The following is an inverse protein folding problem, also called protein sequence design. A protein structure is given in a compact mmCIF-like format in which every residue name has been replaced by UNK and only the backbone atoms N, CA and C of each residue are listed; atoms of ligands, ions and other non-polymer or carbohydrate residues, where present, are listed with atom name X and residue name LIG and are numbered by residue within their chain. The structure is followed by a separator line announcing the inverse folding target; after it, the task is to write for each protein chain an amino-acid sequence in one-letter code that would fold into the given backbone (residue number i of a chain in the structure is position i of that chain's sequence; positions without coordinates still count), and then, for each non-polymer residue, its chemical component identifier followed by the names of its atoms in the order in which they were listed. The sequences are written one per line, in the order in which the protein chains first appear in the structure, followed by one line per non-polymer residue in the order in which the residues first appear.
data_IF_262440270762
#
_entry.id   IF_262440270762
#
_cell.length_a   1.000
_cell.length_b   1.000
_cell.length_c   1.000
_cell.angle_alpha   90.00
_cell.angle_beta   90.00
_cell.angle_gamma   90.00
#
_symmetry.space_group_name_H-M   'P 1'
#
loop_
_entity.id
_entity.type
_entity.pdbx_description
1 polymer ?
2 non-polymer ?
3 non-polymer ?
4 non-polymer ?
5 water ?
#
# COMPACT_ATOMS: atom_id res chain seq x y z
N UNK A 5 0.33 -5.08 48.16
CA UNK A 5 -0.77 -5.78 48.88
C UNK A 5 -0.29 -6.14 50.26
N UNK A 6 -0.63 -5.27 51.20
CA UNK A 6 -0.25 -5.41 52.58
C UNK A 6 1.20 -4.90 52.81
N UNK A 7 2.24 -5.51 52.20
CA UNK A 7 3.61 -5.19 52.60
C UNK A 7 4.11 -3.75 52.30
N UNK A 8 4.93 -3.21 53.18
CA UNK A 8 5.21 -1.80 53.10
C UNK A 8 5.91 -1.36 51.79
N UNK A 9 6.44 -2.31 51.04
CA UNK A 9 7.19 -1.97 49.84
C UNK A 9 6.27 -1.74 48.68
N UNK A 10 5.53 -2.77 48.32
CA UNK A 10 4.43 -2.70 47.42
C UNK A 10 3.59 -1.49 47.58
N UNK A 11 3.42 -1.06 48.80
CA UNK A 11 2.49 -0.03 49.06
C UNK A 11 3.12 1.23 48.61
N UNK A 12 4.42 1.27 48.78
CA UNK A 12 5.20 2.42 48.48
C UNK A 12 5.39 2.54 46.96
N UNK A 13 5.34 1.38 46.34
CA UNK A 13 5.43 1.23 44.96
C UNK A 13 4.14 1.70 44.38
N UNK A 14 3.07 1.35 45.05
CA UNK A 14 1.73 1.76 44.61
C UNK A 14 1.54 3.32 44.64
N UNK A 15 2.05 3.94 45.67
CA UNK A 15 1.97 5.37 45.81
C UNK A 15 2.71 6.06 44.67
N UNK A 16 3.86 5.49 44.36
CA UNK A 16 4.83 6.02 43.42
C UNK A 16 4.13 6.33 42.09
N UNK A 17 3.66 5.26 41.48
CA UNK A 17 2.94 5.28 40.26
C UNK A 17 1.69 6.13 40.25
N UNK A 18 0.85 5.96 41.28
CA UNK A 18 -0.37 6.73 41.37
C UNK A 18 -0.04 8.20 41.36
N UNK A 19 1.11 8.55 41.90
CA UNK A 19 1.42 9.95 42.07
C UNK A 19 2.02 10.57 40.79
N UNK A 20 2.39 9.69 39.88
CA UNK A 20 2.98 10.11 38.65
C UNK A 20 2.06 11.06 37.88
N UNK A 21 2.68 12.13 37.41
CA UNK A 21 2.02 13.06 36.54
C UNK A 21 2.78 13.33 35.19
N UNK A 22 2.08 13.21 34.07
CA UNK A 22 2.73 13.25 32.80
C UNK A 22 1.72 13.50 31.66
N UNK A 23 2.21 13.68 30.43
CA UNK A 23 1.38 13.99 29.27
C UNK A 23 1.24 12.83 28.35
N UNK A 24 0.09 12.17 28.43
CA UNK A 24 -0.13 10.90 27.74
C UNK A 24 0.00 11.17 26.24
N UNK A 25 -0.15 12.40 25.78
CA UNK A 25 -0.21 12.62 24.35
C UNK A 25 1.16 13.10 23.86
N UNK A 26 1.85 13.91 24.64
CA UNK A 26 3.19 14.28 24.27
C UNK A 26 4.22 13.18 24.48
N UNK A 27 3.79 11.97 24.85
CA UNK A 27 4.74 10.88 25.02
C UNK A 27 4.49 9.85 24.02
N UNK A 28 3.35 9.86 23.38
CA UNK A 28 3.06 8.82 22.42
C UNK A 28 2.98 9.37 20.98
N UNK A 29 3.53 10.57 20.76
CA UNK A 29 3.77 11.16 19.42
C UNK A 29 5.20 11.01 18.90
N UNK A 30 5.36 10.30 17.77
CA UNK A 30 6.64 10.14 17.05
C UNK A 30 6.57 11.06 15.81
N UNK A 31 7.71 11.39 15.20
CA UNK A 31 7.70 12.24 14.00
C UNK A 31 8.80 11.99 13.00
N UNK A 32 8.44 12.19 11.72
CA UNK A 32 9.32 12.11 10.57
C UNK A 32 9.67 13.52 10.08
N UNK A 33 9.15 13.96 8.93
CA UNK A 33 9.44 15.32 8.49
C UNK A 33 8.58 15.96 7.37
N UNK A 34 8.77 17.27 7.23
CA UNK A 34 8.22 18.09 6.17
C UNK A 34 9.30 19.07 5.65
N UNK A 35 9.16 19.59 4.43
CA UNK A 35 10.17 20.50 3.90
C UNK A 35 9.71 21.35 2.66
N UNK A 36 8.53 21.01 2.12
CA UNK A 36 7.86 21.80 1.06
C UNK A 36 8.58 21.72 -0.29
N UNK A 37 7.79 21.44 -1.32
CA UNK A 37 8.32 21.17 -2.66
C UNK A 37 7.76 22.17 -3.71
N UNK A 38 7.04 23.19 -3.24
CA UNK A 38 6.54 24.31 -4.08
C UNK A 38 5.49 23.88 -5.13
N UNK A 39 5.18 22.58 -5.16
CA UNK A 39 4.47 21.94 -6.28
C UNK A 39 5.52 21.88 -7.42
N UNK A 40 5.45 22.79 -8.39
CA UNK A 40 6.31 22.80 -9.59
C UNK A 40 6.61 21.40 -10.13
N UNK A 41 7.77 21.28 -10.79
CA UNK A 41 8.23 20.09 -11.47
C UNK A 41 7.40 19.97 -12.76
N UNK A 42 6.57 18.94 -12.84
CA UNK A 42 5.97 18.52 -14.09
C UNK A 42 7.07 17.88 -14.96
N UNK A 43 6.70 17.57 -16.21
CA UNK A 43 7.65 17.31 -17.29
C UNK A 43 8.43 16.02 -17.16
N UNK A 44 8.58 15.31 -18.29
CA UNK A 44 9.27 14.01 -18.29
C UNK A 44 9.55 13.44 -19.66
N UNK A 45 10.60 12.62 -19.76
CA UNK A 45 10.94 11.99 -21.04
C UNK A 45 9.94 10.82 -21.28
N UNK A 46 10.40 9.65 -21.68
CA UNK A 46 9.46 8.59 -21.99
C UNK A 46 10.14 7.31 -22.42
N UNK A 47 9.34 6.27 -22.67
CA UNK A 47 9.76 5.18 -23.56
C UNK A 47 8.74 4.94 -24.68
N UNK A 48 7.63 4.31 -24.30
CA UNK A 48 6.56 3.90 -25.20
C UNK A 48 5.24 4.52 -24.75
N UNK A 49 5.38 5.75 -24.27
CA UNK A 49 4.27 6.56 -23.81
C UNK A 49 4.86 7.71 -23.04
N UNK A 50 4.15 8.84 -22.99
CA UNK A 50 4.72 10.07 -22.45
C UNK A 50 3.86 10.61 -21.33
N UNK A 51 4.48 10.86 -20.17
CA UNK A 51 3.73 11.25 -18.97
C UNK A 51 4.08 12.66 -18.59
N UNK A 52 3.20 13.30 -17.83
CA UNK A 52 3.59 14.50 -17.09
C UNK A 52 3.57 14.12 -15.63
N UNK A 53 4.68 14.32 -14.92
CA UNK A 53 4.68 14.00 -13.50
C UNK A 53 3.86 15.05 -12.75
N UNK A 54 4.51 15.97 -12.05
CA UNK A 54 3.86 16.95 -11.17
C UNK A 54 3.71 16.33 -9.76
N UNK A 55 4.40 16.91 -8.78
CA UNK A 55 4.45 16.41 -7.39
C UNK A 55 3.78 17.35 -6.37
N UNK A 56 2.55 17.05 -5.94
CA UNK A 56 1.76 17.96 -5.06
C UNK A 56 1.62 17.48 -3.58
N UNK A 57 2.43 18.05 -2.67
CA UNK A 57 2.59 17.55 -1.27
C UNK A 57 1.29 17.25 -0.49
N UNK A 58 1.30 16.20 0.34
CA UNK A 58 0.11 15.85 1.13
C UNK A 58 0.44 15.43 2.61
N UNK A 59 -0.58 15.13 3.45
CA UNK A 59 -0.39 15.06 4.93
C UNK A 59 -1.01 13.89 5.76
N UNK A 60 -0.18 12.94 6.20
CA UNK A 60 -0.66 11.74 6.92
C UNK A 60 -0.59 11.77 8.48
N UNK A 61 -1.75 11.82 9.13
CA UNK A 61 -1.82 11.77 10.60
C UNK A 61 -2.72 10.64 11.10
N UNK A 62 -2.11 9.53 11.49
CA UNK A 62 -2.85 8.44 12.12
C UNK A 62 -2.82 8.50 13.64
N UNK A 63 -3.81 7.84 14.20
CA UNK A 63 -3.81 7.60 15.59
C UNK A 63 -4.59 6.31 15.85
N UNK A 64 -3.90 5.32 16.42
CA UNK A 64 -4.54 4.11 16.91
C UNK A 64 -3.99 3.70 18.23
N UNK A 65 -4.52 2.57 18.66
CA UNK A 65 -4.14 1.92 19.87
C UNK A 65 -3.79 0.48 19.63
N UNK A 66 -4.06 0.00 18.44
CA UNK A 66 -3.61 -1.29 17.98
C UNK A 66 -2.26 -1.20 17.21
N UNK A 67 -1.33 -2.02 17.64
CA UNK A 67 0.03 -2.00 17.14
C UNK A 67 0.30 -3.23 16.32
N UNK A 68 0.56 -3.07 15.01
CA UNK A 68 0.87 -4.23 14.18
C UNK A 68 2.12 -4.94 14.72
N UNK A 69 2.21 -6.27 14.64
CA UNK A 69 3.50 -6.90 14.94
C UNK A 69 4.02 -7.83 13.82
N UNK A 70 5.25 -7.54 13.42
CA UNK A 70 5.96 -8.29 12.40
C UNK A 70 7.16 -8.95 13.05
N UNK A 71 6.84 -9.79 14.02
CA UNK A 71 7.78 -10.62 14.74
C UNK A 71 7.07 -11.96 14.83
N UNK A 72 7.40 -12.79 15.80
CA UNK A 72 6.88 -14.14 15.81
C UNK A 72 7.34 -14.78 17.05
N UNK A 73 8.61 -14.55 17.26
CA UNK A 73 9.36 -15.13 18.34
C UNK A 73 9.74 -13.99 19.28
N UNK A 74 8.87 -12.98 19.35
CA UNK A 74 9.17 -11.84 20.20
C UNK A 74 8.78 -12.11 21.62
N UNK A 75 9.80 -12.23 22.45
CA UNK A 75 9.63 -12.81 23.76
C UNK A 75 9.02 -11.80 24.70
N UNK A 76 8.90 -10.55 24.28
CA UNK A 76 8.43 -9.51 25.17
C UNK A 76 7.00 -9.04 24.84
N UNK A 77 6.33 -9.76 23.93
CA UNK A 77 5.00 -9.37 23.52
C UNK A 77 3.95 -10.37 23.98
N UNK A 78 3.85 -10.41 25.29
CA UNK A 78 2.88 -11.25 25.96
C UNK A 78 1.97 -10.39 26.81
N UNK A 79 0.71 -10.79 26.87
CA UNK A 79 -0.30 -10.02 27.60
C UNK A 79 0.00 -10.10 29.04
N UNK A 80 0.10 -8.95 29.68
CA UNK A 80 0.53 -8.87 31.05
C UNK A 80 1.78 -8.05 31.08
N UNK A 81 2.55 -8.12 30.02
CA UNK A 81 3.87 -7.54 30.03
C UNK A 81 3.87 -6.08 30.36
N UNK A 82 4.73 -5.62 31.23
CA UNK A 82 4.98 -4.22 31.38
C UNK A 82 6.05 -3.71 30.42
N UNK A 83 5.80 -2.59 29.74
CA UNK A 83 6.73 -1.95 28.80
C UNK A 83 7.04 -0.64 29.36
N UNK A 84 8.25 -0.16 29.28
CA UNK A 84 8.55 1.26 29.48
C UNK A 84 8.16 2.14 28.30
N UNK A 85 7.81 3.37 28.62
CA UNK A 85 7.35 4.38 27.69
C UNK A 85 8.44 5.39 27.41
N UNK A 86 9.05 5.28 26.25
CA UNK A 86 10.28 5.97 25.99
C UNK A 86 10.39 5.82 24.51
N UNK A 87 11.41 6.41 23.89
CA UNK A 87 11.53 6.39 22.45
C UNK A 87 11.31 5.01 21.81
N UNK A 88 11.72 3.94 22.46
CA UNK A 88 11.75 2.63 21.82
C UNK A 88 10.39 2.01 21.70
N UNK A 89 9.51 2.45 22.56
CA UNK A 89 8.14 1.99 22.48
C UNK A 89 7.44 2.53 21.19
N UNK A 90 7.61 3.82 20.89
CA UNK A 90 7.11 4.35 19.66
C UNK A 90 7.58 3.57 18.43
N UNK A 91 8.87 3.19 18.42
CA UNK A 91 9.47 2.40 17.33
C UNK A 91 9.13 0.92 17.32
N UNK A 92 8.23 0.50 18.18
CA UNK A 92 7.94 -0.92 18.33
C UNK A 92 9.11 -1.87 18.71
N UNK A 93 9.86 -1.46 19.71
CA UNK A 93 11.00 -2.16 20.15
C UNK A 93 11.20 -1.79 21.59
N UNK A 94 10.26 -2.21 22.42
CA UNK A 94 10.12 -1.59 23.73
C UNK A 94 10.98 -2.16 24.78
N UNK A 95 11.37 -1.29 25.68
CA UNK A 95 12.17 -1.68 26.83
C UNK A 95 11.28 -2.41 27.85
N UNK A 96 11.45 -3.73 27.96
CA UNK A 96 10.64 -4.58 28.82
C UNK A 96 11.06 -4.49 30.26
N UNK A 97 10.07 -4.49 31.14
CA UNK A 97 10.37 -4.46 32.57
C UNK A 97 10.00 -5.77 33.17
N UNK A 98 10.96 -6.68 33.05
CA UNK A 98 10.93 -7.89 33.79
C UNK A 98 11.42 -7.54 35.17
N UNK A 99 10.74 -8.13 36.12
CA UNK A 99 10.85 -7.73 37.49
C UNK A 99 9.91 -8.72 38.08
N UNK A 100 10.05 -9.14 39.32
CA UNK A 100 9.20 -10.28 39.75
C UNK A 100 7.74 -9.86 39.72
N UNK A 101 6.93 -10.61 38.98
CA UNK A 101 5.51 -10.31 38.74
C UNK A 101 4.53 -11.15 39.54
N UNK A 102 3.39 -10.58 39.86
CA UNK A 102 2.33 -11.31 40.50
C UNK A 102 1.45 -12.04 39.52
N UNK A 103 0.50 -12.79 40.05
CA UNK A 103 -0.20 -13.60 39.07
C UNK A 103 -1.22 -12.82 38.36
N UNK A 104 -1.65 -13.31 37.21
CA UNK A 104 -2.67 -12.65 36.43
C UNK A 104 -3.71 -13.58 35.91
N UNK A 105 -4.87 -12.97 35.67
CA UNK A 105 -6.00 -13.64 35.10
C UNK A 105 -6.35 -13.04 33.76
N UNK A 106 -6.15 -13.85 32.75
CA UNK A 106 -6.45 -13.54 31.39
C UNK A 106 -7.74 -14.09 30.96
N UNK A 107 -8.51 -13.35 30.17
CA UNK A 107 -9.64 -13.92 29.40
C UNK A 107 -9.21 -14.35 27.99
N UNK A 108 -10.08 -15.08 27.33
CA UNK A 108 -9.81 -15.60 26.00
C UNK A 108 -11.14 -15.73 25.29
N UNK A 109 -11.22 -15.16 24.10
CA UNK A 109 -12.48 -15.09 23.40
C UNK A 109 -12.46 -15.90 22.12
N UNK A 110 -12.73 -17.21 22.24
CA UNK A 110 -13.10 -18.02 21.08
C UNK A 110 -14.43 -18.72 21.45
N UNK A 111 -15.01 -19.52 20.53
CA UNK A 111 -16.32 -20.14 20.75
C UNK A 111 -16.29 -21.60 21.24
N UNK A 112 -16.87 -21.87 22.40
CA UNK A 112 -16.93 -23.23 22.96
C UNK A 112 -16.83 -23.27 24.48
N UNK A 113 -17.05 -22.12 25.11
CA UNK A 113 -16.78 -21.95 26.53
C UNK A 113 -17.45 -20.69 27.11
N UNK A 114 -17.84 -19.78 26.19
CA UNK A 114 -18.55 -18.51 26.46
C UNK A 114 -18.18 -17.87 27.79
N UNK A 115 -18.37 -18.60 28.89
CA UNK A 115 -18.05 -18.11 30.23
C UNK A 115 -17.33 -19.19 30.99
N UNK A 116 -17.81 -20.42 30.93
CA UNK A 116 -17.27 -21.46 31.80
C UNK A 116 -15.80 -21.73 31.47
N UNK A 117 -14.90 -21.39 32.38
CA UNK A 117 -13.49 -21.73 32.26
C UNK A 117 -12.91 -21.33 30.90
N UNK A 118 -13.39 -20.20 30.39
CA UNK A 118 -12.67 -19.44 29.38
C UNK A 118 -11.86 -18.38 30.09
N UNK A 119 -11.35 -18.76 31.26
CA UNK A 119 -10.53 -17.92 32.14
C UNK A 119 -9.22 -18.66 32.50
N UNK A 120 -8.16 -17.93 32.83
CA UNK A 120 -6.86 -18.58 33.15
C UNK A 120 -6.01 -17.86 34.18
N UNK A 121 -5.40 -18.62 35.08
CA UNK A 121 -4.49 -18.03 36.05
C UNK A 121 -3.10 -18.46 35.73
N UNK A 122 -2.20 -17.50 35.86
CA UNK A 122 -0.79 -17.72 35.71
C UNK A 122 -0.15 -17.14 36.94
N UNK A 123 0.90 -17.78 37.45
CA UNK A 123 1.55 -17.44 38.71
C UNK A 123 2.72 -16.47 38.49
N UNK A 124 3.50 -16.75 37.45
CA UNK A 124 4.51 -15.80 37.00
C UNK A 124 4.29 -15.62 35.50
N UNK A 125 3.61 -14.51 35.12
CA UNK A 125 3.49 -14.17 33.73
C UNK A 125 4.85 -14.05 33.10
N UNK A 126 4.90 -14.49 31.85
CA UNK A 126 6.08 -14.44 31.04
C UNK A 126 5.60 -14.98 29.71
N UNK A 127 6.39 -14.77 28.68
CA UNK A 127 6.03 -15.30 27.40
C UNK A 127 5.71 -16.78 27.50
N UNK A 128 6.46 -17.51 28.34
CA UNK A 128 6.46 -18.97 28.34
C UNK A 128 5.25 -19.54 29.05
N UNK A 129 5.15 -19.18 30.32
CA UNK A 129 4.00 -19.59 31.12
C UNK A 129 2.74 -19.19 30.39
N UNK A 130 2.62 -17.96 29.94
CA UNK A 130 1.39 -17.55 29.25
C UNK A 130 1.20 -18.32 27.95
N UNK A 131 2.22 -18.56 27.15
CA UNK A 131 1.98 -19.44 26.01
C UNK A 131 1.51 -20.86 26.48
N UNK A 132 2.27 -21.47 27.39
CA UNK A 132 1.96 -22.84 27.78
C UNK A 132 0.62 -23.03 28.46
N UNK A 133 0.11 -21.97 29.09
CA UNK A 133 -1.30 -21.90 29.55
C UNK A 133 -2.29 -21.95 28.38
N UNK A 134 -2.11 -21.04 27.43
CA UNK A 134 -2.91 -21.02 26.22
C UNK A 134 -2.93 -22.34 25.51
N UNK A 135 -1.74 -22.81 25.17
CA UNK A 135 -1.62 -23.94 24.30
C UNK A 135 -2.21 -25.17 24.98
N UNK A 136 -2.42 -25.10 26.29
CA UNK A 136 -3.14 -26.14 27.01
C UNK A 136 -4.62 -26.11 26.68
N UNK A 137 -5.24 -24.94 26.83
CA UNK A 137 -6.63 -24.77 26.42
C UNK A 137 -6.92 -25.08 24.95
N UNK A 138 -6.04 -24.67 24.04
CA UNK A 138 -6.33 -24.85 22.63
C UNK A 138 -6.47 -26.30 22.24
N UNK A 139 -6.01 -27.18 23.11
CA UNK A 139 -6.20 -28.61 22.93
C UNK A 139 -7.64 -29.01 23.30
N UNK A 140 -8.06 -28.71 24.53
CA UNK A 140 -9.37 -29.17 24.99
C UNK A 140 -10.50 -28.46 24.24
N UNK A 141 -10.14 -27.56 23.32
CA UNK A 141 -11.09 -26.89 22.48
C UNK A 141 -11.05 -27.59 21.13
N UNK A 142 -9.86 -28.00 20.72
CA UNK A 142 -9.73 -28.90 19.60
C UNK A 142 -10.48 -30.21 19.97
N UNK A 143 -10.42 -30.54 21.27
CA UNK A 143 -11.05 -31.74 21.82
C UNK A 143 -12.57 -31.63 21.98
N UNK A 144 -13.13 -30.45 21.73
CA UNK A 144 -14.56 -30.21 21.88
C UNK A 144 -15.11 -29.56 20.63
N UNK A 145 -14.20 -29.13 19.74
CA UNK A 145 -14.46 -28.06 18.75
C UNK A 145 -13.28 -27.97 17.76
N UNK A 146 -13.28 -26.90 16.96
CA UNK A 146 -12.27 -26.72 15.93
C UNK A 146 -12.49 -27.74 14.83
N UNK A 147 -12.58 -28.99 15.24
CA UNK A 147 -13.10 -30.07 14.45
C UNK A 147 -14.64 -30.20 14.57
N UNK A 148 -15.34 -29.14 15.00
CA UNK A 148 -16.82 -29.16 15.02
C UNK A 148 -17.32 -28.73 13.66
N UNK A 149 -16.66 -27.71 13.13
CA UNK A 149 -16.94 -27.17 11.80
C UNK A 149 -15.69 -26.39 11.40
N UNK A 150 -15.80 -25.55 10.38
CA UNK A 150 -14.79 -24.54 10.15
C UNK A 150 -15.09 -23.40 11.11
N UNK A 151 -14.31 -23.29 12.18
CA UNK A 151 -14.37 -22.07 12.98
C UNK A 151 -13.60 -21.00 12.21
N UNK A 152 -14.31 -19.96 11.72
CA UNK A 152 -13.80 -19.08 10.66
C UNK A 152 -13.10 -17.81 11.17
N UNK A 153 -11.97 -17.48 10.53
CA UNK A 153 -11.14 -16.36 10.97
C UNK A 153 -11.71 -15.02 10.54
N UNK A 154 -11.75 -14.09 11.48
CA UNK A 154 -12.28 -12.74 11.26
C UNK A 154 -11.27 -11.87 10.52
N UNK A 155 -11.56 -11.62 9.24
CA UNK A 155 -10.62 -10.90 8.38
C UNK A 155 -10.80 -9.40 8.45
N UNK A 156 -9.74 -8.68 8.12
CA UNK A 156 -9.75 -7.26 8.24
C UNK A 156 -8.67 -6.70 7.30
N UNK A 157 -9.08 -5.93 6.28
CA UNK A 157 -8.18 -5.52 5.22
C UNK A 157 -8.03 -4.01 5.22
N UNK A 158 -6.83 -3.56 4.86
CA UNK A 158 -6.52 -2.14 4.71
C UNK A 158 -5.63 -1.92 3.50
N UNK A 159 -5.74 -0.75 2.87
CA UNK A 159 -4.96 -0.37 1.70
C UNK A 159 -4.25 0.94 1.88
N UNK A 160 -3.14 1.08 1.18
CA UNK A 160 -2.59 2.39 0.90
C UNK A 160 -1.85 2.34 -0.48
N UNK A 161 -2.09 3.32 -1.35
CA UNK A 161 -1.23 3.42 -2.51
C UNK A 161 0.06 4.00 -1.93
N UNK A 162 1.19 3.50 -2.41
CA UNK A 162 2.50 4.04 -2.03
C UNK A 162 2.71 5.50 -2.38
N UNK A 163 3.88 6.00 -1.99
CA UNK A 163 4.35 7.36 -2.20
C UNK A 163 5.74 7.53 -1.56
N UNK A 164 6.00 6.83 -0.48
CA UNK A 164 7.30 6.91 0.23
C UNK A 164 7.39 5.82 1.31
N UNK A 165 8.59 5.45 1.72
CA UNK A 165 8.75 4.36 2.66
C UNK A 165 8.32 4.75 4.08
N UNK A 166 8.50 6.02 4.42
CA UNK A 166 8.20 6.48 5.75
C UNK A 166 6.69 6.63 5.90
N UNK A 167 6.06 7.28 4.93
CA UNK A 167 4.62 7.51 4.94
C UNK A 167 3.86 6.20 5.06
N UNK A 168 4.57 5.12 4.76
CA UNK A 168 4.03 3.79 4.89
C UNK A 168 4.00 3.36 6.34
N UNK A 169 5.06 3.74 7.05
CA UNK A 169 5.17 3.44 8.46
C UNK A 169 3.94 3.94 9.20
N UNK A 170 3.52 5.16 8.84
CA UNK A 170 2.43 5.84 9.53
C UNK A 170 1.08 5.21 9.20
N UNK A 171 1.12 4.17 8.37
CA UNK A 171 -0.08 3.45 7.99
C UNK A 171 -0.03 2.03 8.56
N UNK A 172 1.17 1.46 8.67
CA UNK A 172 1.35 0.03 9.00
C UNK A 172 2.18 -0.26 10.27
N UNK A 173 2.87 0.77 10.76
CA UNK A 173 3.53 0.73 12.05
C UNK A 173 4.95 1.20 12.02
N UNK A 174 5.35 1.92 13.07
CA UNK A 174 6.72 2.44 13.22
C UNK A 174 7.83 1.39 12.98
N UNK A 175 7.50 0.21 12.49
CA UNK A 175 8.46 -0.86 12.24
C UNK A 175 8.24 -1.56 10.92
N UNK A 176 8.34 -0.86 9.81
CA UNK A 176 7.90 -1.49 8.57
C UNK A 176 9.00 -2.13 7.71
N UNK A 177 10.16 -1.48 7.67
CA UNK A 177 11.34 -1.99 6.96
C UNK A 177 11.41 -3.50 6.82
N UNK A 178 11.65 -4.23 7.90
CA UNK A 178 11.97 -5.65 7.77
C UNK A 178 10.83 -6.37 7.02
N UNK A 179 9.71 -5.65 6.81
CA UNK A 179 8.69 -6.03 5.83
C UNK A 179 8.81 -5.26 4.51
N UNK A 180 8.77 -3.92 4.57
CA UNK A 180 9.05 -3.10 3.41
C UNK A 180 10.21 -3.66 2.62
N UNK A 181 11.44 -3.37 3.02
CA UNK A 181 12.65 -3.86 2.34
C UNK A 181 12.58 -5.22 1.72
N UNK A 182 11.61 -6.03 2.14
CA UNK A 182 11.55 -7.39 1.69
C UNK A 182 10.69 -7.52 0.45
N UNK A 183 9.67 -6.67 0.30
CA UNK A 183 8.72 -6.84 -0.82
C UNK A 183 9.27 -6.25 -2.14
N UNK A 184 10.53 -5.77 -2.09
CA UNK A 184 11.22 -5.11 -3.22
C UNK A 184 10.39 -3.95 -3.77
N UNK A 185 10.69 -2.74 -3.33
CA UNK A 185 9.81 -1.61 -3.57
C UNK A 185 10.55 -0.41 -4.07
N UNK A 186 10.25 -0.03 -5.30
CA UNK A 186 11.06 0.93 -6.01
C UNK A 186 10.23 2.18 -6.18
N UNK A 187 10.61 3.21 -5.43
CA UNK A 187 10.00 4.53 -5.55
C UNK A 187 10.83 5.37 -6.50
N UNK A 188 12.04 4.91 -6.80
CA UNK A 188 12.87 5.53 -7.83
C UNK A 188 12.13 5.34 -9.14
N UNK A 189 11.21 4.39 -9.12
CA UNK A 189 10.46 4.05 -10.28
C UNK A 189 9.05 4.54 -10.16
N UNK A 190 8.82 5.52 -9.30
CA UNK A 190 7.48 6.08 -9.21
C UNK A 190 7.48 7.56 -9.00
N UNK A 191 8.64 8.08 -8.60
CA UNK A 191 8.92 9.48 -8.76
C UNK A 191 9.49 9.70 -10.16
N UNK A 192 9.64 8.62 -10.91
CA UNK A 192 10.03 8.75 -12.31
C UNK A 192 8.75 8.85 -13.10
N UNK A 193 7.69 8.26 -12.55
CA UNK A 193 6.41 8.25 -13.22
C UNK A 193 6.17 6.91 -13.89
N UNK A 194 7.06 5.97 -13.62
CA UNK A 194 7.04 4.69 -14.29
C UNK A 194 5.99 3.70 -13.75
N UNK A 195 6.09 3.28 -12.48
CA UNK A 195 5.39 2.05 -12.01
C UNK A 195 4.01 2.17 -11.27
N UNK A 196 3.88 3.03 -10.25
CA UNK A 196 2.62 3.14 -9.46
C UNK A 196 2.31 1.86 -8.66
N UNK A 197 1.96 2.03 -7.37
CA UNK A 197 1.82 0.89 -6.46
C UNK A 197 0.79 1.07 -5.36
N UNK A 198 0.33 -0.08 -4.84
CA UNK A 198 -0.57 -0.15 -3.72
C UNK A 198 -0.12 -1.27 -2.88
N UNK A 199 -0.43 -1.20 -1.60
CA UNK A 199 -0.03 -2.22 -0.64
C UNK A 199 -1.13 -2.56 0.31
N UNK A 200 -1.44 -3.85 0.39
CA UNK A 200 -2.48 -4.38 1.25
C UNK A 200 -1.91 -4.99 2.50
N UNK A 201 -2.68 -4.91 3.59
CA UNK A 201 -2.38 -5.62 4.82
C UNK A 201 -3.60 -6.40 5.20
N UNK A 202 -3.63 -7.65 4.75
CA UNK A 202 -4.62 -8.61 5.24
C UNK A 202 -4.31 -9.18 6.68
N UNK A 203 -5.28 -9.08 7.60
CA UNK A 203 -5.20 -9.74 8.92
C UNK A 203 -6.23 -10.87 9.14
N UNK A 204 -5.82 -11.96 9.76
CA UNK A 204 -6.72 -13.07 10.07
C UNK A 204 -6.54 -13.41 11.55
N UNK A 205 -7.52 -13.01 12.33
CA UNK A 205 -7.52 -13.31 13.74
C UNK A 205 -8.21 -14.65 13.96
N UNK A 206 -7.59 -15.45 14.83
CA UNK A 206 -8.17 -16.71 15.23
C UNK A 206 -8.77 -16.51 16.63
N UNK A 207 -8.00 -15.92 17.55
CA UNK A 207 -8.46 -15.68 18.93
C UNK A 207 -7.78 -14.46 19.51
N UNK A 208 -8.25 -14.00 20.67
CA UNK A 208 -7.65 -12.84 21.34
C UNK A 208 -7.50 -13.12 22.82
N UNK A 209 -6.48 -12.60 23.47
CA UNK A 209 -6.22 -12.84 24.89
C UNK A 209 -6.08 -11.55 25.62
N UNK A 210 -6.82 -11.35 26.71
CA UNK A 210 -6.87 -10.03 27.29
C UNK A 210 -6.86 -10.02 28.83
N UNK A 211 -6.69 -8.82 29.36
CA UNK A 211 -6.42 -8.62 30.77
C UNK A 211 -7.42 -7.64 31.39
N UNK A 212 -8.10 -8.12 32.43
CA UNK A 212 -8.99 -7.24 33.17
C UNK A 212 -8.19 -6.08 33.82
N UNK A 213 -8.86 -5.03 34.22
CA UNK A 213 -8.13 -3.85 34.58
C UNK A 213 -7.44 -3.97 35.92
N UNK A 214 -6.25 -3.49 35.97
CA UNK A 214 -5.50 -3.61 37.18
C UNK A 214 -6.02 -2.65 38.19
N UNK A 215 -6.39 -3.16 39.36
CA UNK A 215 -7.11 -2.38 40.35
C UNK A 215 -6.18 -1.43 41.09
N UNK A 216 -4.98 -1.89 41.34
CA UNK A 216 -3.94 -0.99 41.87
C UNK A 216 -2.62 -1.19 41.19
N UNK A 217 -1.90 -0.10 40.94
CA UNK A 217 -0.61 -0.28 40.31
C UNK A 217 0.29 -1.26 40.99
N UNK A 218 0.30 -1.33 42.31
CA UNK A 218 1.11 -2.32 42.99
C UNK A 218 0.78 -3.75 42.65
N UNK A 219 -0.45 -4.03 42.23
CA UNK A 219 -1.00 -5.38 42.22
C UNK A 219 -0.34 -6.31 41.23
N UNK A 220 0.56 -5.73 40.48
CA UNK A 220 1.07 -6.27 39.24
C UNK A 220 2.45 -6.84 39.57
N UNK A 221 2.99 -6.34 40.67
CA UNK A 221 4.25 -6.74 41.24
C UNK A 221 4.15 -7.72 42.36
N UNK A 222 5.32 -8.11 42.88
CA UNK A 222 5.44 -8.97 44.05
C UNK A 222 6.08 -8.18 45.15
N UNK A 223 5.97 -8.61 46.39
CA UNK A 223 6.35 -7.69 47.45
C UNK A 223 7.83 -7.51 47.51
N UNK A 224 8.53 -8.23 46.66
CA UNK A 224 9.99 -8.22 46.64
C UNK A 224 10.46 -6.92 46.02
N UNK A 225 9.66 -6.46 45.07
CA UNK A 225 9.95 -5.23 44.31
C UNK A 225 9.77 -3.99 45.15
N UNK A 226 10.70 -3.05 44.98
CA UNK A 226 10.64 -1.74 45.62
C UNK A 226 10.71 -0.59 44.61
N UNK A 227 10.57 0.68 45.08
CA UNK A 227 10.66 1.82 44.15
C UNK A 227 12.10 2.03 43.71
N UNK A 228 13.01 1.88 44.65
CA UNK A 228 14.42 1.84 44.37
C UNK A 228 14.68 0.90 43.20
N UNK A 229 14.08 -0.27 43.13
CA UNK A 229 14.40 -1.16 41.99
C UNK A 229 13.80 -0.64 40.71
N UNK A 230 12.75 0.16 40.81
CA UNK A 230 12.12 0.74 39.62
C UNK A 230 12.95 1.96 39.15
N UNK A 231 13.30 2.83 40.07
CA UNK A 231 14.22 3.88 39.76
C UNK A 231 15.52 3.35 39.14
N UNK A 232 15.89 2.15 39.53
CA UNK A 232 17.14 1.61 39.06
C UNK A 232 17.03 1.12 37.67
N UNK A 233 15.82 1.13 37.14
CA UNK A 233 15.56 0.63 35.81
C UNK A 233 14.99 1.78 35.01
N UNK A 234 15.09 2.96 35.62
CA UNK A 234 14.77 4.21 34.99
C UNK A 234 13.34 4.74 34.90
N UNK A 235 12.39 4.19 35.65
CA UNK A 235 10.98 4.67 35.68
C UNK A 235 10.84 5.97 36.45
N UNK A 236 10.01 6.91 35.97
CA UNK A 236 10.12 8.29 36.45
C UNK A 236 8.80 9.01 36.58
N UNK A 237 8.01 8.96 35.53
CA UNK A 237 7.02 10.04 35.16
C UNK A 237 7.27 10.47 33.70
N UNK A 238 8.47 10.98 33.52
CA UNK A 238 9.14 11.03 32.25
C UNK A 238 9.14 9.70 31.49
N UNK A 239 9.19 8.62 32.24
CA UNK A 239 9.14 7.28 31.69
C UNK A 239 8.24 6.39 32.53
N UNK A 240 6.96 6.43 32.28
CA UNK A 240 6.02 5.61 33.02
C UNK A 240 5.94 4.26 32.42
N UNK A 241 4.91 3.54 32.81
CA UNK A 241 4.70 2.16 32.48
C UNK A 241 3.36 1.90 31.82
N UNK A 242 3.35 1.04 30.84
CA UNK A 242 2.10 0.50 30.37
C UNK A 242 2.12 -0.99 30.56
N UNK A 243 1.02 -1.66 30.27
CA UNK A 243 0.92 -3.08 30.37
C UNK A 243 0.21 -3.52 29.10
N UNK A 244 0.51 -4.73 28.65
CA UNK A 244 -0.02 -5.15 27.38
C UNK A 244 -1.34 -5.79 27.72
N UNK A 245 -2.39 -5.01 27.49
CA UNK A 245 -3.74 -5.32 27.92
C UNK A 245 -4.49 -6.25 26.97
N UNK A 246 -3.99 -6.40 25.77
CA UNK A 246 -4.63 -7.28 24.82
C UNK A 246 -3.69 -7.56 23.68
N UNK A 247 -3.86 -8.74 23.12
CA UNK A 247 -3.07 -9.26 22.05
C UNK A 247 -3.96 -10.08 21.13
N UNK A 248 -3.88 -9.90 19.82
CA UNK A 248 -4.67 -10.70 18.92
C UNK A 248 -3.73 -11.62 18.22
N UNK A 249 -4.22 -12.78 17.87
CA UNK A 249 -3.38 -13.89 17.49
C UNK A 249 -3.87 -14.58 16.29
N UNK A 250 -3.10 -14.54 15.22
CA UNK A 250 -3.57 -15.14 13.99
C UNK A 250 -2.56 -15.13 12.89
N UNK A 251 -3.05 -14.90 11.68
CA UNK A 251 -2.20 -14.81 10.50
C UNK A 251 -2.26 -13.43 9.86
N UNK A 252 -1.16 -13.05 9.22
CA UNK A 252 -1.10 -11.76 8.52
C UNK A 252 -0.51 -11.90 7.14
N UNK A 253 -1.08 -11.20 6.16
CA UNK A 253 -0.35 -10.94 4.92
C UNK A 253 -0.16 -9.45 4.63
N UNK A 254 1.09 -9.07 4.34
CA UNK A 254 1.35 -7.75 3.76
C UNK A 254 1.54 -8.07 2.32
N UNK A 255 1.17 -7.18 1.43
CA UNK A 255 1.20 -7.54 0.03
C UNK A 255 1.25 -6.34 -0.87
N UNK A 256 2.19 -6.36 -1.80
CA UNK A 256 2.48 -5.18 -2.63
C UNK A 256 2.13 -5.48 -4.06
N UNK A 257 1.44 -4.55 -4.70
CA UNK A 257 1.09 -4.64 -6.13
C UNK A 257 1.67 -3.54 -6.98
N UNK A 258 2.35 -3.90 -8.06
CA UNK A 258 2.86 -2.89 -9.02
C UNK A 258 2.47 -3.26 -10.44
N UNK A 259 2.06 -2.27 -11.27
CA UNK A 259 1.81 -2.49 -12.73
C UNK A 259 2.54 -1.49 -13.60
N UNK A 260 2.77 -1.84 -14.89
CA UNK A 260 3.28 -0.93 -15.94
C UNK A 260 2.36 0.27 -16.00
N UNK A 261 1.06 0.02 -15.88
CA UNK A 261 0.05 0.98 -16.28
C UNK A 261 -0.12 2.26 -15.45
N UNK A 262 -0.99 3.15 -15.93
CA UNK A 262 -1.28 4.44 -15.30
C UNK A 262 -2.76 4.85 -15.46
N UNK A 263 -3.60 3.90 -15.89
CA UNK A 263 -5.03 4.13 -16.04
C UNK A 263 -5.64 4.74 -14.79
N UNK A 264 -6.40 5.81 -14.96
CA UNK A 264 -6.89 6.46 -13.77
C UNK A 264 -8.13 5.72 -13.30
N UNK A 265 -8.29 4.50 -13.77
CA UNK A 265 -9.25 3.56 -13.18
C UNK A 265 -8.49 2.26 -12.86
N UNK A 266 -7.31 2.39 -12.25
CA UNK A 266 -6.54 1.21 -11.86
C UNK A 266 -6.94 0.70 -10.49
N UNK A 267 -7.10 1.63 -9.55
CA UNK A 267 -7.50 1.24 -8.21
C UNK A 267 -8.64 0.27 -8.28
N UNK A 268 -9.66 0.64 -9.02
CA UNK A 268 -10.79 -0.22 -9.29
C UNK A 268 -10.41 -1.65 -9.62
N UNK A 269 -9.26 -1.85 -10.25
CA UNK A 269 -8.89 -3.20 -10.66
C UNK A 269 -8.75 -4.05 -9.43
N UNK A 270 -7.80 -3.63 -8.62
CA UNK A 270 -7.53 -4.28 -7.36
C UNK A 270 -8.81 -4.53 -6.56
N UNK A 271 -9.40 -3.51 -5.92
CA UNK A 271 -10.59 -3.67 -5.08
C UNK A 271 -11.49 -4.84 -5.49
N UNK A 272 -11.69 -4.99 -6.80
CA UNK A 272 -12.53 -6.06 -7.34
C UNK A 272 -11.72 -7.34 -7.57
N UNK A 273 -10.43 -7.20 -7.84
CA UNK A 273 -9.55 -8.37 -7.84
C UNK A 273 -9.51 -8.97 -6.44
N UNK A 274 -9.20 -8.14 -5.44
CA UNK A 274 -9.15 -8.59 -4.06
C UNK A 274 -10.39 -9.36 -3.68
N UNK A 275 -11.56 -8.92 -4.16
CA UNK A 275 -12.81 -9.60 -3.85
C UNK A 275 -12.83 -11.06 -4.35
N UNK A 276 -11.76 -11.45 -5.06
CA UNK A 276 -11.46 -12.87 -5.31
C UNK A 276 -12.09 -13.46 -6.57
N UNK A 277 -13.11 -14.28 -6.35
CA UNK A 277 -13.94 -14.82 -7.43
C UNK A 277 -14.70 -13.69 -8.14
N UNK A 278 -13.96 -12.87 -8.90
CA UNK A 278 -14.52 -11.74 -9.67
C UNK A 278 -13.73 -11.64 -10.95
N UNK A 279 -13.53 -12.79 -11.59
CA UNK A 279 -13.01 -12.85 -12.94
C UNK A 279 -13.77 -11.84 -13.76
N UNK A 280 -13.11 -11.28 -14.75
CA UNK A 280 -13.81 -10.55 -15.81
C UNK A 280 -13.47 -11.21 -17.14
N UNK A 281 -14.35 -11.05 -18.14
CA UNK A 281 -14.26 -11.82 -19.40
C UNK A 281 -13.18 -11.33 -20.38
N UNK A 282 -11.92 -11.46 -19.99
CA UNK A 282 -10.77 -11.21 -20.87
C UNK A 282 -10.78 -9.74 -21.34
N UNK A 283 -10.53 -9.52 -22.63
CA UNK A 283 -10.67 -8.21 -23.28
C UNK A 283 -10.46 -6.96 -22.36
N UNK A 284 -11.24 -6.85 -21.28
CA UNK A 284 -11.35 -5.63 -20.44
C UNK A 284 -10.11 -4.84 -20.12
N UNK A 285 -10.35 -3.60 -19.68
CA UNK A 285 -9.30 -2.69 -19.28
C UNK A 285 -9.03 -2.97 -17.82
N UNK A 286 -10.07 -3.12 -17.01
CA UNK A 286 -9.81 -3.57 -15.65
C UNK A 286 -9.43 -5.06 -15.69
N UNK A 287 -8.75 -5.50 -16.77
CA UNK A 287 -8.19 -6.84 -16.88
C UNK A 287 -6.88 -6.87 -17.68
N UNK A 288 -6.65 -5.84 -18.49
CA UNK A 288 -5.38 -5.69 -19.20
C UNK A 288 -4.36 -5.37 -18.12
N UNK A 289 -4.76 -4.44 -17.26
CA UNK A 289 -3.99 -4.00 -16.11
C UNK A 289 -3.41 -5.13 -15.27
N UNK A 290 -4.23 -6.14 -15.03
CA UNK A 290 -3.81 -7.16 -14.13
C UNK A 290 -2.87 -8.07 -14.85
N UNK A 291 -3.05 -8.20 -16.17
CA UNK A 291 -2.22 -9.11 -16.92
C UNK A 291 -0.80 -8.62 -17.09
N UNK A 292 -0.57 -7.31 -16.86
CA UNK A 292 0.80 -6.76 -16.91
C UNK A 292 1.31 -6.48 -15.49
N UNK A 293 0.96 -7.38 -14.57
CA UNK A 293 1.13 -7.17 -13.13
C UNK A 293 1.97 -8.18 -12.37
N UNK A 294 2.73 -7.68 -11.40
CA UNK A 294 3.76 -8.49 -10.74
C UNK A 294 3.74 -8.21 -9.23
N UNK A 295 3.56 -9.27 -8.42
CA UNK A 295 3.47 -9.17 -6.96
C UNK A 295 4.70 -9.54 -6.16
N UNK A 296 4.66 -9.16 -4.90
CA UNK A 296 5.55 -9.68 -3.86
C UNK A 296 4.71 -9.65 -2.60
N UNK A 297 4.83 -10.69 -1.79
CA UNK A 297 3.89 -10.91 -0.68
C UNK A 297 4.54 -11.63 0.49
N UNK A 298 4.37 -11.11 1.71
CA UNK A 298 4.86 -11.70 2.97
C UNK A 298 3.79 -12.30 3.90
N UNK A 299 3.95 -13.56 4.31
CA UNK A 299 3.08 -14.16 5.35
C UNK A 299 3.74 -14.26 6.69
N UNK A 300 3.20 -13.58 7.67
CA UNK A 300 3.56 -13.88 9.04
C UNK A 300 2.35 -14.66 9.52
N UNK A 301 2.44 -15.99 9.55
CA UNK A 301 1.41 -16.72 10.29
C UNK A 301 0.97 -18.08 9.81
N UNK A 302 0.33 -18.81 10.74
CA UNK A 302 -0.09 -20.19 10.53
C UNK A 302 1.15 -21.07 10.90
N UNK A 303 2.06 -21.43 9.93
CA UNK A 303 3.07 -22.35 10.46
C UNK A 303 4.26 -21.61 11.12
N UNK A 304 4.09 -21.28 12.39
CA UNK A 304 5.10 -20.60 13.23
C UNK A 304 6.55 -20.73 12.79
N UNK A 305 7.28 -19.60 12.81
CA UNK A 305 8.76 -19.52 12.81
C UNK A 305 9.34 -18.17 12.35
N UNK A 306 9.22 -17.92 11.04
CA UNK A 306 9.61 -16.69 10.39
C UNK A 306 8.61 -16.37 9.28
N UNK A 307 9.07 -15.63 8.27
CA UNK A 307 8.18 -15.13 7.24
C UNK A 307 8.44 -15.83 5.92
N UNK A 308 7.38 -15.88 5.12
CA UNK A 308 7.38 -16.46 3.78
C UNK A 308 7.26 -15.29 2.80
N UNK A 309 8.38 -14.84 2.23
CA UNK A 309 8.36 -13.90 1.11
C UNK A 309 8.03 -14.74 -0.12
N UNK A 310 7.18 -14.24 -1.00
CA UNK A 310 6.70 -15.01 -2.13
C UNK A 310 6.28 -14.05 -3.25
N UNK A 311 6.40 -14.51 -4.48
CA UNK A 311 5.94 -13.75 -5.63
C UNK A 311 5.29 -14.62 -6.65
N UNK A 312 4.47 -13.96 -7.44
CA UNK A 312 3.77 -14.56 -8.55
C UNK A 312 3.12 -13.37 -9.21
N UNK A 313 2.37 -13.61 -10.27
CA UNK A 313 1.49 -12.60 -10.82
C UNK A 313 0.23 -12.87 -10.00
N UNK A 314 -0.89 -12.25 -10.35
CA UNK A 314 -2.12 -12.71 -9.75
C UNK A 314 -2.51 -13.93 -10.53
N UNK A 315 -2.79 -13.68 -11.82
CA UNK A 315 -3.79 -14.38 -12.61
C UNK A 315 -4.76 -15.15 -11.70
N UNK A 316 -5.15 -14.49 -10.60
CA UNK A 316 -5.80 -15.07 -9.43
C UNK A 316 -4.89 -16.13 -8.72
N UNK A 317 -3.82 -16.57 -9.38
CA UNK A 317 -2.98 -17.69 -8.93
C UNK A 317 -2.57 -17.53 -7.45
N UNK A 318 -2.14 -16.33 -7.07
CA UNK A 318 -1.88 -16.06 -5.66
C UNK A 318 -3.21 -15.76 -4.94
N UNK A 319 -3.90 -16.86 -4.61
CA UNK A 319 -4.97 -16.83 -3.61
C UNK A 319 -4.63 -17.73 -2.45
N UNK A 320 -3.67 -17.16 -1.75
CA UNK A 320 -3.39 -17.43 -0.38
C UNK A 320 -4.28 -16.60 0.55
N UNK A 321 -5.27 -15.93 0.00
CA UNK A 321 -6.09 -15.08 0.84
C UNK A 321 -6.86 -15.97 1.74
N UNK A 322 -7.44 -16.99 1.15
CA UNK A 322 -8.23 -17.94 1.91
C UNK A 322 -7.40 -19.11 2.33
N UNK A 323 -6.08 -18.92 2.43
CA UNK A 323 -5.17 -20.00 2.78
C UNK A 323 -5.38 -20.45 4.22
N UNK A 324 -5.54 -19.48 5.11
CA UNK A 324 -5.55 -19.71 6.55
C UNK A 324 -6.87 -19.19 7.05
N UNK A 325 -7.83 -19.15 6.12
CA UNK A 325 -9.16 -18.64 6.39
C UNK A 325 -9.86 -19.42 7.51
N UNK A 326 -9.69 -20.74 7.54
CA UNK A 326 -10.22 -21.58 8.62
C UNK A 326 -9.25 -21.64 9.77
N UNK A 327 -9.75 -21.68 10.99
CA UNK A 327 -8.85 -21.82 12.10
C UNK A 327 -8.72 -23.28 12.32
N UNK A 328 -9.39 -23.78 13.36
CA UNK A 328 -9.16 -25.14 13.84
C UNK A 328 -7.72 -25.21 14.35
N UNK A 329 -7.55 -25.73 15.57
CA UNK A 329 -6.32 -25.51 16.32
C UNK A 329 -5.16 -26.41 15.86
N UNK A 330 -5.14 -26.78 14.58
CA UNK A 330 -4.08 -27.65 14.07
C UNK A 330 -2.77 -27.03 14.50
N UNK A 331 -2.34 -25.98 13.80
CA UNK A 331 -1.28 -25.14 14.34
C UNK A 331 -1.87 -23.83 14.82
N UNK A 332 -1.50 -23.44 16.04
CA UNK A 332 -1.95 -22.15 16.52
C UNK A 332 -1.47 -21.04 15.64
N UNK A 333 -1.88 -19.85 15.97
CA UNK A 333 -1.50 -18.68 15.21
C UNK A 333 -0.46 -17.93 15.98
N UNK A 334 0.22 -17.04 15.30
CA UNK A 334 1.15 -16.11 15.91
C UNK A 334 0.49 -14.73 16.11
N UNK A 335 1.09 -13.91 16.97
CA UNK A 335 0.58 -12.60 17.37
C UNK A 335 0.69 -11.50 16.32
N UNK A 336 -0.41 -10.85 16.04
CA UNK A 336 -0.52 -9.98 14.92
C UNK A 336 -0.58 -8.55 15.36
N UNK A 337 -1.30 -8.28 16.44
CA UNK A 337 -1.34 -6.92 16.98
C UNK A 337 -1.63 -6.92 18.44
N UNK A 338 -1.24 -5.84 19.09
CA UNK A 338 -1.49 -5.67 20.51
C UNK A 338 -1.78 -4.24 20.97
N UNK A 339 -2.37 -4.20 22.17
CA UNK A 339 -2.83 -3.00 22.81
C UNK A 339 -2.19 -2.87 24.17
N UNK A 340 -1.91 -1.64 24.57
CA UNK A 340 -1.36 -1.27 25.85
C UNK A 340 -2.21 -0.27 26.65
N UNK A 341 -2.11 -0.32 27.98
CA UNK A 341 -2.84 0.56 28.89
C UNK A 341 -1.86 1.07 29.93
N UNK A 342 -1.92 2.33 30.31
CA UNK A 342 -1.07 2.82 31.39
C UNK A 342 -1.44 2.06 32.66
N UNK A 343 -0.51 1.89 33.58
CA UNK A 343 -0.73 1.17 34.82
C UNK A 343 -1.35 2.07 35.85
N UNK A 344 -1.07 3.35 35.69
CA UNK A 344 -1.63 4.35 36.61
C UNK A 344 -3.11 4.30 36.74
N UNK A 345 -3.84 4.08 35.63
CA UNK A 345 -5.28 4.36 35.58
C UNK A 345 -6.08 3.60 34.57
N UNK A 346 -5.43 2.74 33.80
CA UNK A 346 -6.09 1.79 32.90
C UNK A 346 -6.56 2.38 31.67
N UNK A 347 -6.11 3.63 31.46
CA UNK A 347 -6.37 4.35 30.22
C UNK A 347 -5.56 3.72 29.11
N UNK A 348 -6.22 3.27 28.06
CA UNK A 348 -5.57 2.85 26.83
C UNK A 348 -4.69 3.90 26.20
N UNK A 349 -3.48 3.46 25.91
CA UNK A 349 -2.50 4.29 25.26
C UNK A 349 -2.78 4.36 23.79
N UNK A 350 -2.75 5.59 23.31
CA UNK A 350 -3.16 5.95 21.94
C UNK A 350 -2.08 6.80 21.29
N UNK A 351 -1.52 6.25 20.21
CA UNK A 351 -0.31 6.74 19.58
C UNK A 351 -0.70 7.58 18.40
N UNK A 352 -0.17 8.77 18.34
CA UNK A 352 -0.37 9.68 17.23
C UNK A 352 0.92 9.78 16.42
N UNK A 353 0.96 9.08 15.30
CA UNK A 353 2.15 9.06 14.44
C UNK A 353 1.91 9.91 13.16
N UNK A 354 2.80 10.85 12.87
CA UNK A 354 2.61 11.66 11.66
C UNK A 354 3.85 11.84 10.79
N UNK A 355 3.62 11.80 9.48
CA UNK A 355 4.48 12.53 8.52
C UNK A 355 3.72 12.93 7.27
N UNK A 356 4.23 13.97 6.62
CA UNK A 356 3.80 14.38 5.30
C UNK A 356 4.80 13.92 4.25
N UNK A 357 4.32 13.72 3.02
CA UNK A 357 5.05 12.92 2.03
C UNK A 357 5.36 13.67 0.74
N UNK A 358 6.21 13.03 -0.05
CA UNK A 358 6.49 13.39 -1.43
C UNK A 358 5.47 12.70 -2.34
N UNK A 359 4.38 13.40 -2.64
CA UNK A 359 3.26 12.83 -3.39
C UNK A 359 3.35 13.15 -4.91
N UNK A 360 3.41 12.10 -5.72
CA UNK A 360 3.69 12.21 -7.16
C UNK A 360 2.52 11.67 -8.00
N UNK A 361 1.65 12.56 -8.53
CA UNK A 361 0.60 12.12 -9.47
C UNK A 361 1.16 12.00 -10.89
N UNK A 362 0.45 11.27 -11.75
CA UNK A 362 0.88 10.99 -13.12
C UNK A 362 -0.31 11.13 -14.07
N UNK A 363 -0.05 11.24 -15.36
CA UNK A 363 -1.13 11.40 -16.32
C UNK A 363 -0.81 10.77 -17.67
N UNK A 364 -1.88 10.32 -18.33
CA UNK A 364 -1.83 9.39 -19.48
C UNK A 364 -0.98 9.81 -20.68
N UNK A 365 -1.60 10.10 -21.83
CA UNK A 365 -0.90 10.42 -23.10
C UNK A 365 -0.08 9.28 -23.72
N UNK A 366 -0.73 8.26 -24.26
CA UNK A 366 0.00 7.23 -24.98
C UNK A 366 0.68 7.85 -26.20
N UNK A 367 1.28 7.02 -27.04
CA UNK A 367 1.80 7.53 -28.30
C UNK A 367 1.72 6.55 -29.43
N UNK A 368 0.95 6.89 -30.44
CA UNK A 368 0.87 6.07 -31.62
C UNK A 368 1.56 6.58 -32.88
N UNK A 369 1.10 6.02 -33.97
CA UNK A 369 1.52 6.39 -35.31
C UNK A 369 0.42 6.92 -36.23
N UNK A 370 0.83 7.70 -37.20
CA UNK A 370 -0.02 8.15 -38.31
C UNK A 370 0.48 7.50 -39.56
N UNK A 371 -0.35 6.69 -40.21
CA UNK A 371 0.08 6.03 -41.45
C UNK A 371 -0.67 6.52 -42.69
N UNK A 372 0.10 6.72 -43.75
CA UNK A 372 -0.39 7.16 -45.05
C UNK A 372 -0.36 6.07 -46.09
N UNK A 373 -1.46 5.85 -46.81
CA UNK A 373 -1.39 5.07 -48.04
C UNK A 373 -1.98 5.86 -49.19
N UNK A 374 -1.23 5.92 -50.27
CA UNK A 374 -1.70 6.54 -51.49
C UNK A 374 -1.73 5.55 -52.65
N UNK A 375 -2.93 5.06 -52.98
CA UNK A 375 -3.14 4.12 -54.07
C UNK A 375 -3.99 4.79 -55.14
N UNK A 376 -3.84 6.10 -55.27
CA UNK A 376 -4.55 6.87 -56.28
C UNK A 376 -3.90 7.07 -57.64
N UNK A 377 -4.76 7.17 -58.65
CA UNK A 377 -4.33 7.49 -60.02
C UNK A 377 -4.19 9.02 -60.22
N UNK A 378 -3.21 9.62 -59.59
CA UNK A 378 -3.03 11.05 -59.58
C UNK A 378 -1.91 11.35 -58.61
N UNK A 379 -1.50 12.61 -58.61
CA UNK A 379 -0.43 13.12 -57.78
C UNK A 379 -0.95 13.87 -56.61
N UNK A 380 -0.25 13.77 -55.50
CA UNK A 380 -0.81 14.32 -54.28
C UNK A 380 0.23 14.95 -53.49
N UNK A 381 -0.19 15.74 -52.52
CA UNK A 381 0.77 16.38 -51.68
C UNK A 381 0.28 16.42 -50.27
N UNK A 382 1.19 16.20 -49.33
CA UNK A 382 0.88 16.31 -47.93
C UNK A 382 1.54 17.51 -47.28
N UNK A 383 0.72 18.27 -46.58
CA UNK A 383 1.21 19.27 -45.65
C UNK A 383 0.85 18.80 -44.22
N UNK A 384 1.88 18.42 -43.48
CA UNK A 384 1.73 17.78 -42.16
C UNK A 384 2.60 18.44 -41.13
N UNK A 385 1.97 19.26 -40.33
CA UNK A 385 2.64 20.06 -39.31
C UNK A 385 2.15 19.67 -37.90
N UNK A 386 2.99 19.89 -36.90
CA UNK A 386 2.59 19.77 -35.49
C UNK A 386 3.56 20.42 -34.54
N UNK A 387 3.31 20.22 -33.26
CA UNK A 387 3.97 20.97 -32.21
C UNK A 387 4.45 19.94 -31.21
N UNK A 388 5.72 20.00 -30.79
CA UNK A 388 6.22 19.03 -29.82
C UNK A 388 6.33 19.68 -28.42
N UNK A 389 5.69 19.05 -27.43
CA UNK A 389 5.55 19.63 -26.09
C UNK A 389 6.64 19.18 -25.17
N UNK A 390 7.08 20.10 -24.35
CA UNK A 390 7.83 19.73 -23.19
C UNK A 390 7.66 20.78 -22.08
N UNK A 391 8.32 20.51 -20.94
CA UNK A 391 8.42 21.47 -19.85
C UNK A 391 9.89 21.61 -19.54
N UNK A 392 10.34 22.85 -19.38
CA UNK A 392 11.70 23.05 -18.99
C UNK A 392 11.73 23.14 -17.47
N UNK A 393 11.70 24.38 -16.99
CA UNK A 393 11.76 24.69 -15.57
C UNK A 393 10.59 25.58 -15.25
N UNK A 394 10.22 25.64 -13.98
CA UNK A 394 8.92 26.12 -13.57
C UNK A 394 7.81 25.24 -14.19
N UNK A 395 8.22 24.27 -15.01
CA UNK A 395 7.33 23.65 -15.96
C UNK A 395 6.95 24.60 -17.08
N UNK A 396 5.94 25.42 -16.76
CA UNK A 396 5.29 26.25 -17.76
C UNK A 396 4.93 25.35 -18.91
N UNK A 397 5.84 25.20 -19.89
CA UNK A 397 5.61 24.41 -21.13
C UNK A 397 6.63 24.81 -22.20
N UNK A 398 6.66 24.08 -23.30
CA UNK A 398 7.64 24.32 -24.35
C UNK A 398 7.13 23.71 -25.61
N UNK A 399 6.43 24.50 -26.42
CA UNK A 399 5.85 24.00 -27.68
C UNK A 399 6.70 24.34 -28.87
N UNK A 400 7.78 23.60 -29.15
CA UNK A 400 8.60 23.89 -30.33
C UNK A 400 8.02 23.19 -31.58
N UNK A 401 7.47 23.96 -32.56
CA UNK A 401 6.77 23.33 -33.70
C UNK A 401 7.62 22.42 -34.57
N UNK A 402 6.96 21.68 -35.45
CA UNK A 402 7.66 20.73 -36.27
C UNK A 402 6.87 20.50 -37.57
N UNK A 403 7.43 19.68 -38.48
CA UNK A 403 6.89 19.52 -39.84
C UNK A 403 7.47 18.34 -40.61
N UNK A 404 6.63 17.56 -41.29
CA UNK A 404 7.10 16.40 -42.05
C UNK A 404 8.23 16.66 -43.07
N UNK A 405 8.95 15.63 -43.50
CA UNK A 405 10.13 15.86 -44.32
C UNK A 405 9.60 16.10 -45.75
N UNK A 406 8.47 15.46 -46.06
CA UNK A 406 7.98 15.40 -47.45
C UNK A 406 6.81 16.35 -47.74
N UNK A 407 6.73 17.38 -46.94
CA UNK A 407 5.78 18.42 -47.21
C UNK A 407 6.14 19.17 -48.43
N UNK A 408 5.37 18.96 -49.47
CA UNK A 408 5.61 19.67 -50.70
C UNK A 408 5.79 18.63 -51.75
N UNK A 409 6.64 17.66 -51.49
CA UNK A 409 6.85 16.56 -52.40
C UNK A 409 5.58 16.07 -53.08
N UNK A 410 5.69 15.67 -54.33
CA UNK A 410 4.58 15.11 -55.11
C UNK A 410 4.72 13.62 -55.11
N UNK A 411 3.66 12.94 -54.75
CA UNK A 411 3.76 11.51 -54.50
C UNK A 411 2.78 10.82 -55.37
N UNK A 412 3.14 9.62 -55.82
CA UNK A 412 2.36 8.97 -56.85
C UNK A 412 1.99 7.58 -56.48
N UNK A 413 1.85 6.76 -57.49
CA UNK A 413 2.22 5.38 -57.34
C UNK A 413 1.34 4.82 -56.35
N UNK A 414 1.98 3.84 -55.67
CA UNK A 414 1.61 3.33 -54.36
C UNK A 414 2.63 3.73 -53.36
N UNK A 415 2.36 4.81 -52.66
CA UNK A 415 3.21 5.34 -51.59
C UNK A 415 2.67 5.03 -50.21
N UNK A 416 3.54 4.51 -49.34
CA UNK A 416 3.22 4.24 -47.94
C UNK A 416 4.37 4.67 -47.11
N UNK A 417 4.06 5.32 -46.01
CA UNK A 417 5.05 5.55 -44.96
C UNK A 417 4.32 5.59 -43.66
N UNK A 418 5.05 5.41 -42.56
CA UNK A 418 4.48 5.47 -41.21
C UNK A 418 5.20 6.53 -40.46
N UNK A 419 4.53 7.62 -40.18
CA UNK A 419 5.14 8.68 -39.44
C UNK A 419 4.83 8.50 -37.91
N UNK A 420 5.86 8.22 -37.09
CA UNK A 420 5.48 7.96 -35.71
C UNK A 420 5.57 9.15 -34.79
N UNK A 421 4.58 9.29 -33.91
CA UNK A 421 4.45 10.43 -32.99
C UNK A 421 4.51 10.02 -31.51
N UNK A 422 4.82 10.96 -30.62
CA UNK A 422 4.84 10.61 -29.19
C UNK A 422 3.89 11.51 -28.37
N UNK A 423 3.60 11.08 -27.14
CA UNK A 423 2.57 11.70 -26.33
C UNK A 423 2.63 13.21 -26.26
N UNK A 424 3.82 13.79 -26.22
CA UNK A 424 3.88 15.23 -26.10
C UNK A 424 3.44 15.94 -27.36
N UNK A 425 3.21 15.20 -28.44
CA UNK A 425 2.79 15.82 -29.74
C UNK A 425 1.46 16.55 -29.60
N UNK A 426 1.37 17.78 -30.12
CA UNK A 426 0.15 18.58 -29.99
C UNK A 426 -0.02 19.51 -31.19
N UNK A 427 -1.27 19.91 -31.46
CA UNK A 427 -1.56 20.82 -32.56
C UNK A 427 -1.21 20.24 -33.91
N UNK A 428 -1.51 18.96 -34.06
CA UNK A 428 -1.25 18.26 -35.28
C UNK A 428 -2.21 18.63 -36.36
N UNK A 429 -1.72 19.27 -37.44
CA UNK A 429 -2.50 19.58 -38.66
C UNK A 429 -2.14 18.65 -39.80
N UNK A 430 -3.12 18.25 -40.60
CA UNK A 430 -2.87 17.47 -41.80
C UNK A 430 -3.69 17.91 -42.98
N UNK A 431 -3.03 18.30 -44.05
CA UNK A 431 -3.71 18.64 -45.28
C UNK A 431 -3.26 17.78 -46.45
N UNK A 432 -4.18 17.41 -47.30
CA UNK A 432 -3.90 16.62 -48.49
C UNK A 432 -4.65 17.11 -49.72
N UNK A 433 -3.93 17.65 -50.70
CA UNK A 433 -4.47 17.91 -52.05
C UNK A 433 -4.01 16.92 -53.07
N UNK A 434 -4.95 16.64 -53.96
CA UNK A 434 -4.73 15.87 -55.15
C UNK A 434 -4.81 16.82 -56.25
N UNK A 435 -4.29 16.41 -57.37
CA UNK A 435 -4.11 17.29 -58.50
C UNK A 435 -4.94 16.89 -59.71
N UNK A 436 -5.83 17.74 -60.20
CA UNK A 436 -6.82 17.21 -61.09
C UNK A 436 -6.49 17.12 -62.57
N UNK A 437 -5.59 17.95 -63.08
CA UNK A 437 -5.36 17.98 -64.51
C UNK A 437 -6.43 18.81 -65.17
N UNK A 438 -7.16 19.54 -64.36
CA UNK A 438 -8.13 20.42 -64.93
C UNK A 438 -7.52 21.79 -64.83
N UNK A 439 -7.61 22.49 -65.94
CA UNK A 439 -7.00 23.79 -66.10
C UNK A 439 -7.45 24.88 -65.12
N UNK A 440 -8.75 25.06 -64.96
CA UNK A 440 -9.32 25.97 -63.98
C UNK A 440 -9.28 25.61 -62.45
N UNK A 441 -9.09 24.34 -62.09
CA UNK A 441 -8.92 23.88 -60.70
C UNK A 441 -7.73 22.93 -60.62
N UNK A 442 -6.60 23.38 -60.13
CA UNK A 442 -5.44 22.52 -60.17
C UNK A 442 -5.52 21.49 -59.09
N UNK A 443 -5.92 21.95 -57.92
CA UNK A 443 -5.95 21.09 -56.77
C UNK A 443 -7.31 21.03 -56.16
N UNK A 444 -7.79 19.82 -55.86
CA UNK A 444 -8.78 19.59 -54.79
C UNK A 444 -8.04 19.36 -53.48
N UNK A 445 -8.50 20.02 -52.43
CA UNK A 445 -8.11 19.62 -51.12
C UNK A 445 -9.02 18.51 -50.78
N UNK A 446 -8.44 17.40 -50.39
CA UNK A 446 -9.17 16.16 -50.26
C UNK A 446 -9.35 15.76 -48.81
N UNK A 447 -8.69 16.47 -47.92
CA UNK A 447 -8.68 16.12 -46.53
C UNK A 447 -8.06 17.25 -45.73
N UNK A 448 -8.70 17.71 -44.66
CA UNK A 448 -8.05 18.76 -43.90
C UNK A 448 -8.51 18.98 -42.43
N UNK A 449 -7.97 18.22 -41.47
CA UNK A 449 -8.39 18.35 -40.09
C UNK A 449 -7.37 19.13 -39.32
N UNK A 450 -7.82 20.03 -38.48
CA UNK A 450 -6.93 20.66 -37.54
C UNK A 450 -7.05 19.94 -36.21
N UNK A 451 -6.00 20.07 -35.40
CA UNK A 451 -5.89 19.38 -34.10
C UNK A 451 -6.49 18.00 -34.16
N UNK A 452 -5.85 17.20 -35.01
CA UNK A 452 -6.08 15.79 -35.01
C UNK A 452 -5.91 15.27 -33.62
N UNK A 453 -6.78 14.32 -33.22
CA UNK A 453 -6.53 13.55 -32.01
C UNK A 453 -5.30 12.64 -32.15
N UNK A 454 -4.58 12.48 -31.05
CA UNK A 454 -3.44 11.57 -30.97
C UNK A 454 -3.91 10.17 -30.61
N UNK A 455 -3.68 9.19 -31.48
CA UNK A 455 -4.26 7.86 -31.32
C UNK A 455 -3.26 6.75 -31.59
N UNK A 456 -3.53 5.55 -31.09
CA UNK A 456 -2.60 4.44 -31.23
C UNK A 456 -2.13 4.28 -32.70
N UNK A 457 -3.07 4.44 -33.61
CA UNK A 457 -2.79 4.15 -35.01
C UNK A 457 -3.88 4.73 -35.86
N UNK A 458 -3.72 5.99 -36.23
CA UNK A 458 -4.59 6.60 -37.26
C UNK A 458 -4.05 6.30 -38.60
N UNK A 459 -4.88 5.80 -39.50
CA UNK A 459 -4.37 5.65 -40.86
C UNK A 459 -5.29 6.29 -41.89
N UNK A 460 -4.75 7.35 -42.49
CA UNK A 460 -5.41 8.01 -43.64
C UNK A 460 -5.01 7.37 -44.96
N UNK A 461 -5.97 7.17 -45.82
CA UNK A 461 -5.79 6.32 -46.99
C UNK A 461 -6.52 6.96 -48.18
N UNK A 462 -5.79 7.52 -49.16
CA UNK A 462 -6.47 8.23 -50.27
C UNK A 462 -6.42 7.35 -51.49
N UNK A 463 -7.48 7.25 -52.24
CA UNK A 463 -7.35 6.55 -53.51
C UNK A 463 -8.34 7.05 -54.65
N UNK A 464 -8.53 6.25 -55.68
CA UNK A 464 -9.48 6.65 -56.69
C UNK A 464 -8.82 7.48 -57.78
N UNK A 465 -9.63 8.30 -58.40
CA UNK A 465 -9.30 8.93 -59.66
C UNK A 465 -9.16 10.44 -59.50
N UNK A 466 -8.67 11.12 -60.53
CA UNK A 466 -8.54 12.62 -60.50
C UNK A 466 -9.78 13.35 -60.23
N UNK A 467 -10.81 12.98 -60.93
CA UNK A 467 -12.07 13.64 -60.66
C UNK A 467 -12.92 13.09 -59.50
N UNK A 468 -12.54 11.90 -59.00
CA UNK A 468 -13.32 11.08 -58.09
C UNK A 468 -12.42 10.41 -57.07
N UNK A 469 -11.72 11.24 -56.30
CA UNK A 469 -10.97 10.78 -55.13
C UNK A 469 -11.81 10.18 -53.98
N UNK A 470 -11.33 9.06 -53.45
CA UNK A 470 -11.88 8.48 -52.19
C UNK A 470 -10.96 8.69 -51.01
N UNK A 471 -11.52 8.87 -49.85
CA UNK A 471 -10.67 8.96 -48.64
C UNK A 471 -11.13 8.21 -47.41
N UNK A 472 -10.38 7.20 -46.96
CA UNK A 472 -10.55 6.69 -45.60
C UNK A 472 -9.71 7.30 -44.48
N UNK A 473 -10.41 7.85 -43.50
CA UNK A 473 -9.83 8.27 -42.21
C UNK A 473 -10.05 7.24 -41.05
N UNK A 474 -9.13 6.30 -40.86
CA UNK A 474 -9.27 5.19 -39.89
C UNK A 474 -8.52 5.27 -38.59
N UNK A 475 -9.25 5.43 -37.49
CA UNK A 475 -8.62 5.32 -36.18
C UNK A 475 -8.79 3.92 -35.60
N UNK A 476 -7.82 3.57 -34.77
CA UNK A 476 -7.67 2.26 -34.19
C UNK A 476 -7.02 2.35 -32.79
N UNK A 477 -7.86 2.56 -31.77
CA UNK A 477 -7.44 2.64 -30.38
C UNK A 477 -7.88 1.37 -29.60
#
# INVERSE_FOLDING_TARGET
HHHHHHGSANKAVNDFILAMNYDKKKLLTHQGESIENRFIKEGNQLPDEFVVIERKKRSLSTSTSDISVTATNDSRLYPGALLVVDETLLENNPTLLAVDRAPMTYSIDLPGLASSDSFLQVEDPSNSSVRGAVNDLLAKWHQDYGQVNNVPARMQYEKITAHSMEQLKVKFGSDFEKTGNSLDIDFNSVHSGEKQIQIVNFKQIYYTVSVDAVRNPGDVFQDTVTVEDLKQRGISAERPLVYISSVAYGRQVYLKLETTSKSDEVEAAFEALIKGVKVAPQTEWKQILDNTEVKAVILGGDPSSGARVVTGKVDMVDDLIQEGSRFTADHPGLPISYTTSFLRDNVVATFQNSTDYVETKVTAYRNGDLLLDHSGAYVAQYYITWDELSYDHQGKEVLTPKAWDRNGQDLTAHFTTSIPLKGNVRNLSVKIRECTGLAWEWWRTVYEKTDLPLVRKRTISIWGTTLYPQVEDKVEN
#
